data_IF_868534440372
#
_entry.id   IF_868534440372
#
_cell.length_a   1.000
_cell.length_b   1.000
_cell.length_c   1.000
_cell.angle_alpha   90.00
_cell.angle_beta   90.00
_cell.angle_gamma   90.00
#
_symmetry.space_group_name_H-M   'P 1'
#
loop_
_entity.id
_entity.type
_entity.pdbx_description
1 polymer ?
#
# COMPACT_ATOMS: atom_id res chain seq x y z
N UNK A 1 15.60 10.03 12.16
CA UNK A 1 15.70 8.75 11.24
C UNK A 1 14.27 7.91 12.92
N UNK A 2 14.84 7.97 13.54
CA UNK A 2 13.58 7.06 14.79
C UNK A 2 12.49 8.06 14.50
N UNK A 3 12.23 9.25 15.40
CA UNK A 3 11.60 9.96 15.16
C UNK A 3 10.19 10.13 13.85
N UNK A 4 11.08 10.12 12.73
CA UNK A 4 9.95 9.99 11.71
C UNK A 4 9.64 8.63 11.04
N UNK A 5 9.98 7.67 11.55
CA UNK A 5 9.54 6.40 11.61
C UNK A 5 8.25 6.19 12.70
N UNK A 6 8.93 6.04 13.74
CA UNK A 6 8.00 6.58 14.64
C UNK A 6 7.00 7.48 14.36
N UNK A 7 6.90 8.36 13.64
CA UNK A 7 5.11 9.39 13.60
C UNK A 7 4.81 8.60 11.90
N UNK A 8 5.45 7.86 11.43
CA UNK A 8 4.48 7.26 9.96
C UNK A 8 4.19 5.78 10.83
N UNK A 9 4.63 5.16 11.71
CA UNK A 9 4.03 4.04 12.11
C UNK A 9 2.75 4.39 13.05
N UNK A 10 2.34 5.48 13.30
CA UNK A 10 1.43 6.15 14.32
C UNK A 10 0.44 6.26 13.21
N UNK A 11 0.84 6.87 12.28
CA UNK A 11 -0.10 7.29 11.38
C UNK A 11 -0.61 6.37 10.40
N UNK A 12 0.30 5.10 10.29
CA UNK A 12 -0.25 3.67 9.80
C UNK A 12 -1.14 2.66 10.94
N UNK A 13 -0.57 2.85 12.42
CA UNK A 13 -1.40 2.31 13.51
C UNK A 13 -3.41 3.16 13.48
N UNK A 14 -2.86 4.69 13.13
CA UNK A 14 -4.47 4.98 13.01
C UNK A 14 -5.43 4.56 11.66
N UNK A 15 -4.55 4.44 10.54
CA UNK A 15 -5.48 4.11 9.22
C UNK A 15 -5.80 2.81 9.32
N UNK A 16 -5.25 2.06 10.12
CA UNK A 16 -5.72 0.35 10.56
C UNK A 16 -6.79 0.31 11.34
N UNK A 17 -6.58 1.16 12.59
CA UNK A 17 -7.69 1.08 13.42
C UNK A 17 -8.64 1.74 12.74
N UNK A 18 -8.86 2.83 12.08
CA UNK A 18 -9.96 3.42 11.77
C UNK A 18 -10.72 2.35 10.69
N UNK A 19 -10.16 1.75 9.84
CA UNK A 19 -10.12 0.73 8.94
C UNK A 19 -10.99 -0.29 9.23
N UNK A 20 -10.30 -1.06 10.45
CA UNK A 20 -10.90 -2.23 10.79
C UNK A 20 -12.19 -1.41 11.85
N UNK A 21 -11.92 -0.41 12.44
CA UNK A 21 -13.63 -0.14 13.45
C UNK A 21 -14.60 0.56 12.76
N UNK A 22 -14.36 1.33 11.79
CA UNK A 22 -15.13 2.03 10.91
C UNK A 22 -15.34 2.16 9.85
N UNK A 23 -14.76 1.42 9.30
CA UNK A 23 -14.49 0.93 7.44
C UNK A 23 -14.27 1.93 7.07
N UNK A 24 -13.92 3.52 7.36
CA UNK A 24 -13.51 4.31 6.25
C UNK A 24 -11.98 5.16 7.09
N UNK A 25 -11.38 5.53 6.76
CA UNK A 25 -10.03 6.62 6.93
C UNK A 25 -10.24 8.23 7.36
N UNK A 26 -10.05 8.85 7.29
CA UNK A 26 -9.73 10.28 7.40
C UNK A 26 -8.81 10.26 6.03
N UNK A 27 -9.54 10.59 5.06
CA UNK A 27 -8.45 11.42 3.96
C UNK A 27 -7.39 11.66 4.00
N UNK A 28 -7.44 12.87 4.80
CA UNK A 28 -6.26 13.79 5.62
C UNK A 28 -4.91 12.64 6.12
N UNK A 29 -5.59 11.44 6.37
CA UNK A 29 -4.32 10.40 6.65
C UNK A 29 -2.99 10.03 6.14
N UNK A 30 -3.93 9.82 4.42
CA UNK A 30 -2.68 9.59 3.00
C UNK A 30 -1.97 10.59 3.11
N UNK A 31 -2.25 11.76 2.68
CA UNK A 31 -1.62 12.98 2.06
C UNK A 31 -0.33 13.06 3.62
N UNK A 32 -0.60 13.43 4.44
CA UNK A 32 0.39 13.08 5.43
C UNK A 32 1.49 11.75 5.59
N UNK A 33 0.46 10.53 5.39
CA UNK A 33 1.71 9.67 5.46
C UNK A 33 2.84 9.92 4.13
N UNK A 34 1.72 9.83 2.99
CA UNK A 34 2.59 10.81 1.38
C UNK A 34 3.79 10.91 1.18
N UNK A 35 3.63 12.50 2.45
CA UNK A 35 4.57 13.75 2.69
C UNK A 35 5.66 12.90 3.76
N UNK A 36 4.95 12.35 4.96
CA UNK A 36 5.94 11.80 6.03
C UNK A 36 6.85 10.54 5.09
N UNK A 37 6.53 9.58 4.65
CA UNK A 37 7.11 8.69 3.62
C UNK A 37 8.21 9.46 2.55
N UNK A 38 7.68 10.35 1.81
CA UNK A 38 8.52 11.50 0.94
C UNK A 38 9.95 11.61 1.40
N UNK A 39 9.71 12.74 2.68
CA UNK A 39 10.81 13.11 3.71
C UNK A 39 11.68 12.09 3.68
N UNK A 40 11.19 10.70 4.40
CA UNK A 40 11.92 9.94 4.65
C UNK A 40 13.18 9.48 3.63
N UNK A 41 12.35 8.97 2.38
CA UNK A 41 12.97 9.01 1.06
C UNK A 41 13.84 9.64 0.65
N UNK A 42 13.44 11.29 0.96
CA UNK A 42 14.57 12.17 0.66
C UNK A 42 15.88 12.38 1.04
N UNK A 43 15.82 12.13 2.86
CA UNK A 43 16.67 12.00 3.38
C UNK A 43 18.29 10.73 3.23
N UNK A 44 17.50 9.88 3.18
CA UNK A 44 18.06 8.51 2.89
C UNK A 44 19.00 8.35 1.42
N UNK A 45 18.04 8.99 0.12
CA UNK A 45 18.46 8.43 -1.15
C UNK A 45 18.80 9.46 -2.06
N UNK A 46 17.80 11.11 -1.73
CA UNK A 46 17.98 12.08 -2.28
C UNK A 46 16.72 12.50 -3.19
N UNK A 47 16.19 13.57 -3.53
CA UNK A 47 15.40 14.32 -4.11
C UNK A 47 14.93 13.30 -5.62
N UNK A 48 16.00 13.30 -6.11
CA UNK A 48 16.12 12.74 -7.39
C UNK A 48 15.64 11.29 -7.13
N UNK A 49 15.99 10.26 -6.43
CA UNK A 49 15.72 9.06 -6.62
C UNK A 49 14.02 9.31 -6.23
N UNK A 50 13.55 10.09 -5.11
CA UNK A 50 12.16 9.86 -4.78
C UNK A 50 11.92 10.13 -6.11
N UNK A 51 11.77 11.67 -6.89
CA UNK A 51 11.08 11.78 -8.07
C UNK A 51 10.94 10.29 -9.13
N UNK A 52 12.23 10.02 -9.71
CA UNK A 52 12.36 9.06 -10.77
C UNK A 52 11.29 7.76 -9.95
N UNK A 53 11.44 7.32 -8.96
CA UNK A 53 10.94 5.83 -8.48
C UNK A 53 9.70 6.38 -8.11
N UNK A 54 9.17 7.79 -7.54
CA UNK A 54 7.78 7.65 -7.37
C UNK A 54 6.97 7.96 -9.01
N UNK A 55 7.89 8.75 -10.35
CA UNK A 55 6.73 8.28 -11.03
C UNK A 55 7.12 7.06 -11.89
N UNK A 56 7.85 6.17 -11.81
CA UNK A 56 7.62 4.77 -12.04
C UNK A 56 6.53 3.88 -11.23
N UNK A 57 6.38 4.29 -10.16
CA UNK A 57 5.92 3.35 -9.13
C UNK A 57 3.76 3.76 -9.21
N UNK A 58 3.86 5.15 -9.70
CA UNK A 58 3.02 6.27 -9.59
C UNK A 58 2.24 5.84 -11.20
N UNK A 59 3.12 5.75 -12.48
CA UNK A 59 3.06 5.05 -13.46
C UNK A 59 2.67 3.96 -13.33
N UNK A 60 2.84 2.51 -12.91
CA UNK A 60 2.79 1.74 -12.81
C UNK A 60 1.59 0.98 -11.99
N UNK A 61 0.74 1.84 -10.78
CA UNK A 61 -0.09 1.93 -10.39
C UNK A 61 -1.62 2.59 -10.98
N UNK A 62 -1.47 3.49 -11.58
CA UNK A 62 -2.20 4.19 -12.73
C UNK A 62 -2.61 3.36 -14.13
N UNK A 63 -1.51 2.85 -14.87
CA UNK A 63 -1.70 1.41 -15.52
C UNK A 63 -2.62 0.39 -15.26
N UNK A 64 -2.36 -0.11 -13.98
CA UNK A 64 -2.94 -1.05 -13.48
C UNK A 64 -4.28 -1.02 -13.21
N UNK A 65 -4.72 0.24 -12.41
CA UNK A 65 -6.20 0.70 -12.62
C UNK A 65 -6.83 1.27 -13.88
N UNK A 66 -6.06 1.45 -15.25
CA UNK A 66 -6.77 1.37 -16.31
C UNK A 66 -7.08 0.10 -16.81
N UNK A 67 -6.11 -0.57 -17.03
CA UNK A 67 -6.11 -2.19 -17.07
C UNK A 67 -7.81 -2.54 -16.66
N UNK A 68 -7.48 -2.44 -15.20
CA UNK A 68 -8.48 -2.48 -14.47
C UNK A 68 -10.44 -2.41 -14.92
N UNK A 69 -10.02 -1.09 -15.00
CA UNK A 69 -11.00 0.01 -15.37
C UNK A 69 -11.87 -0.68 -17.21
N UNK A 70 -10.52 -0.88 -17.77
CA UNK A 70 -10.99 -1.12 -18.99
C UNK A 70 -11.35 -3.02 -19.20
N UNK A 71 -10.96 -3.81 -18.20
CA UNK A 71 -11.45 -5.16 -17.92
C UNK A 71 -12.95 -5.39 -17.54
N UNK A 72 -13.62 -4.09 -16.67
CA UNK A 72 -14.85 -3.79 -16.06
C UNK A 72 -15.43 -3.74 -17.49
N UNK A 73 -15.37 -2.41 -18.03
CA UNK A 73 -15.92 -1.48 -18.82
C UNK A 73 -16.90 -2.78 -20.16
N UNK A 74 -15.46 -3.26 -19.98
CA UNK A 74 -15.65 -4.41 -21.55
C UNK A 74 -16.84 -5.91 -21.08
N UNK A 75 -16.59 -5.85 -19.64
CA UNK A 75 -16.96 -6.81 -19.29
C UNK A 75 -18.60 -6.57 -18.98
N UNK A 76 -19.04 -5.25 -17.93
CA UNK A 76 -20.06 -4.94 -18.07
C UNK A 76 -20.76 -4.58 -19.05
N UNK A 77 -20.10 -3.95 -20.32
CA UNK A 77 -20.79 -3.12 -21.49
C UNK A 77 -21.01 -1.30 -21.31
N UNK A 78 -20.74 -0.99 -19.76
CA UNK A 78 -20.78 0.19 -19.52
C UNK A 78 -19.76 0.58 -18.77
N UNK A 79 -19.42 1.98 -19.13
CA UNK A 79 -18.66 2.48 -17.92
C UNK A 79 -18.78 2.52 -16.11
N UNK A 80 -18.20 1.64 -16.04
CA UNK A 80 -18.42 1.12 -13.91
C UNK A 80 -17.63 2.39 -13.35
N UNK A 81 -17.70 3.37 -12.07
CA UNK A 81 -16.86 3.85 -11.59
C UNK A 81 -16.56 2.88 -10.34
N UNK A 82 -15.08 2.29 -10.31
CA UNK A 82 -14.52 1.17 -9.61
C UNK A 82 -14.66 1.54 -8.48
N UNK A 83 -14.82 2.99 -7.55
CA UNK A 83 -15.24 3.69 -6.54
C UNK A 83 -16.10 3.09 -5.86
N UNK A 84 -17.48 3.26 -7.00
CA UNK A 84 -18.75 2.75 -6.56
C UNK A 84 -18.86 1.44 -6.08
N UNK A 85 -18.46 0.53 -5.48
CA UNK A 85 -18.82 -0.62 -5.20
C UNK A 85 -17.48 -1.93 -5.32
N UNK A 86 -16.41 -1.57 -6.12
CA UNK A 86 -15.42 -2.54 -5.29
C UNK A 86 -13.92 -2.04 -5.28
N UNK A 87 -13.84 -0.67 -5.03
CA UNK A 87 -12.54 -0.35 -4.41
C UNK A 87 -12.98 0.76 -3.58
N UNK A 88 -12.44 0.76 -2.04
CA UNK A 88 -12.46 2.49 -1.52
C UNK A 88 -11.56 2.92 -2.57
N UNK A 89 -11.86 4.10 -1.62
CA UNK A 89 -11.36 5.79 -2.21
C UNK A 89 -10.34 5.73 -1.28
N UNK A 90 -10.06 4.91 0.09
CA UNK A 90 -9.02 4.14 0.82
C UNK A 90 -7.70 3.87 0.47
N UNK A 91 -8.10 2.79 -0.09
CA UNK A 91 -7.37 1.56 -0.87
C UNK A 91 -6.40 2.11 -1.90
N UNK A 92 -7.03 2.80 -2.71
CA UNK A 92 -6.48 3.98 -3.67
C UNK A 92 -5.23 4.93 -3.25
N UNK A 93 -5.99 6.04 -2.29
CA UNK A 93 -5.19 6.89 -1.68
C UNK A 93 -3.77 5.92 -1.12
N UNK A 94 -3.81 5.19 0.34
CA UNK A 94 -2.85 4.22 0.64
C UNK A 94 -2.10 3.52 -0.49
N UNK A 95 -2.39 2.96 -0.96
CA UNK A 95 -1.51 2.33 -2.80
C UNK A 95 -0.50 3.60 -3.49
N UNK A 96 -1.53 4.83 -3.57
CA UNK A 96 -0.41 6.02 -4.15
C UNK A 96 0.10 6.86 -2.80
N UNK A 97 -0.15 6.90 -1.55
CA UNK A 97 0.66 7.16 -0.78
C UNK A 97 2.06 6.25 -0.74
N UNK A 98 2.35 5.16 -0.53
CA UNK A 98 3.17 4.21 -0.50
C UNK A 98 4.08 4.54 -1.82
N UNK A 99 3.69 4.93 -2.97
CA UNK A 99 4.38 5.19 -3.53
C UNK A 99 5.91 6.07 -3.81
N UNK A 100 5.68 6.88 -2.57
CA UNK A 100 6.64 8.04 -2.58
C UNK A 100 7.61 6.93 -1.42
N UNK A 101 7.41 5.80 -1.10
CA UNK A 101 8.65 5.18 -0.34
C UNK A 101 9.69 4.22 -1.14
N UNK A 102 8.64 3.22 -1.62
CA UNK A 102 8.87 2.12 -2.06
C UNK A 102 9.37 2.49 -3.16
N UNK A 103 10.86 1.27 -3.34
CA UNK A 103 11.21 1.50 -5.22
C UNK A 103 10.20 0.70 -6.09
N UNK A 104 10.38 0.64 -7.53
CA UNK A 104 9.55 -0.39 -8.11
C UNK A 104 9.31 -1.41 -8.30
N UNK A 105 10.25 -2.07 -7.74
CA UNK A 105 10.11 -4.17 -7.28
C UNK A 105 9.60 -3.97 -6.36
N UNK A 106 9.87 -3.45 -5.20
CA UNK A 106 9.69 -3.15 -3.92
C UNK A 106 7.94 -2.99 -3.47
N UNK A 107 7.25 -2.18 -4.59
CA UNK A 107 6.00 -1.73 -4.62
C UNK A 107 5.47 -2.58 -4.94
N UNK A 108 5.84 -3.37 -6.16
CA UNK A 108 4.94 -4.29 -7.08
C UNK A 108 4.91 -5.81 -6.03
N UNK A 109 6.47 -6.12 -5.53
CA UNK A 109 5.65 -7.34 -4.08
C UNK A 109 5.39 -7.06 -3.31
N UNK A 110 5.31 -5.83 -2.63
CA UNK A 110 4.30 -5.46 -1.45
C UNK A 110 3.15 -5.22 -1.92
N UNK A 111 2.48 -4.86 -3.23
CA UNK A 111 0.87 -4.55 -3.50
C UNK A 111 0.49 -6.28 -3.96
N UNK A 112 1.07 -6.67 -5.07
CA UNK A 112 0.55 -8.48 -5.12
C UNK A 112 0.32 -9.41 -3.38
N UNK A 113 1.51 -8.65 -2.76
CA UNK A 113 1.33 -9.76 -1.37
C UNK A 113 0.41 -9.03 -0.45
N UNK A 114 -0.21 -8.00 -0.23
CA UNK A 114 -1.00 -7.43 0.54
C UNK A 114 -2.33 -7.64 0.03
N UNK A 115 -2.78 -7.69 -1.46
CA UNK A 115 -4.02 -8.47 -2.09
C UNK A 115 -4.28 -9.61 -1.68
N UNK A 116 -2.74 -10.26 -1.55
CA UNK A 116 -3.01 -12.22 -1.30
C UNK A 116 -3.15 -12.33 0.04
N UNK A 117 -2.72 -11.60 1.19
CA UNK A 117 -3.09 -11.01 2.30
C UNK A 117 -4.74 -10.99 3.07
N UNK A 118 -5.24 -10.18 2.22
CA UNK A 118 -6.33 -9.30 2.23
C UNK A 118 -7.50 -10.66 1.75
N UNK A 119 -6.90 -11.29 0.41
CA UNK A 119 -7.88 -12.64 0.20
C UNK A 119 -8.31 -13.59 1.18
N UNK A 120 -7.10 -13.76 1.76
CA UNK A 120 -6.41 -15.05 2.84
C UNK A 120 -7.71 -14.59 4.23
N UNK A 121 -7.86 -13.23 4.46
CA UNK A 121 -8.09 -12.42 5.48
C UNK A 121 -9.66 -12.83 5.24
N UNK A 122 -9.64 -12.51 4.47
CA UNK A 122 -11.77 -12.51 3.67
C UNK A 122 -11.75 -13.92 3.85
N UNK A 123 -11.52 -14.92 3.36
CA UNK A 123 -11.72 -16.23 3.47
C UNK A 123 -11.83 -16.85 4.61
N UNK A 124 -11.04 -16.08 5.31
CA UNK A 124 -10.57 -16.89 6.96
C UNK A 124 -12.04 -15.87 7.59
N UNK A 125 -12.15 -14.97 7.36
CA UNK A 125 -13.38 -14.51 8.27
C UNK A 125 -14.92 -15.01 7.59
N UNK A 126 -14.73 -15.16 6.43
CA UNK A 126 -15.94 -15.93 5.77
C UNK A 126 -16.41 -17.51 6.20
N UNK A 127 -15.29 -18.47 7.19
CA UNK A 127 -15.16 -19.42 7.31
C UNK A 127 -15.76 -19.64 8.76
N UNK A 128 -15.34 -18.05 9.52
CA UNK A 128 -15.17 -18.41 10.79
C UNK A 128 -17.49 -17.49 11.08
N UNK A 129 -17.68 -16.41 10.14
CA UNK A 129 -18.52 -15.94 10.62
C UNK A 129 -19.37 -15.90 9.29
N UNK A 130 -20.09 -16.94 9.29
CA UNK A 130 -21.17 -16.89 8.25
C UNK A 130 -21.98 -15.89 8.05
N UNK A 131 -21.86 -14.56 7.51
CA UNK A 131 -22.13 -13.25 7.49
C UNK A 131 -22.07 -13.19 6.14
N UNK A 132 -22.68 -13.11 5.52
CA UNK A 132 -22.43 -12.65 3.89
C UNK A 132 -22.44 -10.99 3.80
N UNK A 133 -22.40 -10.43 3.95
CA UNK A 133 -22.22 -8.80 3.66
C UNK A 133 -20.47 -8.36 4.35
N UNK A 134 -19.75 -8.90 4.54
CA UNK A 134 -18.62 -8.31 5.18
C UNK A 134 -17.48 -7.88 4.32
N UNK A 135 -18.01 -6.50 4.19
CA UNK A 135 -16.45 -5.31 3.74
C UNK A 135 -15.46 -5.79 4.13
N UNK A 136 -14.60 -6.22 2.78
CA UNK A 136 -13.13 -6.53 3.53
C UNK A 136 -12.16 -4.81 4.01
N UNK A 137 -11.43 -4.70 4.83
CA UNK A 137 -10.99 -3.92 5.16
C UNK A 137 -9.49 -3.38 4.87
N UNK A 138 -9.07 -3.44 3.40
CA UNK A 138 -8.56 -3.46 2.58
C UNK A 138 -7.18 -2.77 3.16
N UNK A 139 -7.67 -1.51 3.24
CA UNK A 139 -6.63 -0.17 3.23
C UNK A 139 -5.50 -0.47 4.86
N UNK A 140 -6.76 -1.08 5.84
CA UNK A 140 -6.23 -1.53 7.22
C UNK A 140 -5.41 -2.59 7.08
N UNK A 141 -5.28 -3.45 6.47
CA UNK A 141 -4.35 -4.49 6.63
C UNK A 141 -2.97 -4.25 5.77
N UNK A 142 -3.49 -3.48 4.54
CA UNK A 142 -2.09 -3.30 3.83
C UNK A 142 -1.49 -1.91 4.66
N UNK A 143 -2.05 -1.10 5.73
CA UNK A 143 -1.19 -0.70 6.67
C UNK A 143 -0.83 -1.31 7.69
N UNK A 144 -1.11 -2.59 8.36
CA UNK A 144 -0.60 -3.12 9.03
C UNK A 144 0.49 -3.54 8.18
N UNK A 145 0.15 -4.71 7.42
CA UNK A 145 1.82 -5.25 6.73
C UNK A 145 2.73 -4.36 6.40
N UNK A 146 2.47 -2.62 5.89
CA UNK A 146 3.29 -2.37 5.42
C UNK A 146 4.05 -1.85 7.13
N UNK A 147 3.68 -1.49 7.92
CA UNK A 147 3.62 -1.22 9.33
C UNK A 147 5.28 -2.71 9.79
N UNK A 148 4.30 -3.92 9.61
CA UNK A 148 5.35 -5.03 9.58
C UNK A 148 6.57 -4.97 8.96
N UNK A 149 6.42 -4.75 7.84
CA UNK A 149 7.97 -4.39 6.53
C UNK A 149 8.41 -3.65 7.48
N UNK A 150 8.12 -2.12 7.58
CA UNK A 150 8.81 -1.20 7.99
C UNK A 150 9.51 -1.52 9.36
N UNK A 151 9.05 -2.44 10.22
CA UNK A 151 9.74 -2.81 11.92
C UNK A 151 10.68 -3.74 10.99
N UNK A 152 10.30 -5.04 10.32
CA UNK A 152 11.23 -6.10 10.21
C UNK A 152 12.31 -5.34 9.42
N UNK A 153 12.23 -4.09 8.30
CA UNK A 153 13.10 -3.54 7.57
C UNK A 153 14.49 -2.71 8.83
N UNK A 154 13.99 -2.20 9.41
CA UNK A 154 14.99 -1.50 10.90
C UNK A 154 15.40 -2.37 11.70
N UNK A 155 14.82 -3.84 11.93
CA UNK A 155 15.12 -4.90 12.63
C UNK A 155 16.80 -5.64 12.14
N UNK A 156 16.15 -5.86 10.79
CA UNK A 156 16.78 -6.70 9.92
C UNK A 156 18.39 -5.46 9.21
N UNK A 157 18.39 -4.20 9.09
CA UNK A 157 18.82 -3.19 8.76
C UNK A 157 18.73 -3.64 7.20
N UNK A 158 17.10 -3.56 6.33
CA UNK A 158 17.19 -3.62 4.94
C UNK A 158 16.26 -2.40 4.27
N UNK A 159 16.91 -2.16 3.25
CA UNK A 159 16.32 -1.06 2.93
C UNK A 159 15.64 -1.25 1.26
N UNK A 160 14.75 -1.31 1.54
CA UNK A 160 13.34 -1.19 0.74
C UNK A 160 12.89 -0.06 -0.05
N UNK A 161 14.04 0.81 -0.04
CA UNK A 161 13.60 1.96 -0.63
C UNK A 161 14.55 2.30 -2.01
N UNK A 162 15.45 0.87 -1.87
CA UNK A 162 15.90 0.78 -3.01
C UNK A 162 15.97 -0.56 -3.66
N UNK A 163 16.35 -0.68 -4.70
CA UNK A 163 16.09 -2.31 -5.91
C UNK A 163 17.26 -3.17 -5.37
N UNK A 164 18.66 -2.41 -6.02
CA UNK A 164 19.56 -3.08 -6.13
C UNK A 164 19.96 -3.97 -5.24
N UNK A 165 19.63 -3.62 -3.60
CA UNK A 165 19.89 -4.60 -2.22
C UNK A 165 19.15 -5.28 -1.98
N UNK A 166 17.67 -5.11 -2.25
CA UNK A 166 16.77 -6.22 -2.34
C UNK A 166 17.06 -7.86 -3.01
N UNK A 167 17.42 -7.72 -4.33
CA UNK A 167 17.70 -8.58 -5.17
C UNK A 167 18.95 -9.23 -4.43
N UNK A 168 20.18 -8.77 -3.92
CA UNK A 168 21.41 -9.30 -3.87
C UNK A 168 21.44 -9.58 -2.38
N UNK A 169 20.03 -9.60 -1.70
CA UNK A 169 20.26 -10.39 -0.20
C UNK A 169 19.12 -12.03 -0.11
N UNK A 170 18.43 -12.01 -1.04
CA UNK A 170 17.30 -12.87 -1.14
C UNK A 170 17.54 -13.47 -2.05
N UNK A 171 18.37 -13.42 -3.21
CA UNK A 171 18.92 -14.22 -4.46
C UNK A 171 20.53 -14.13 -3.91
N UNK A 172 21.33 -15.02 -3.06
CA UNK A 172 22.61 -15.27 -3.01
C UNK A 172 22.80 -16.39 -4.39
N UNK A 173 22.82 -15.69 -5.72
CA UNK A 173 23.48 -16.35 -6.81
C UNK A 173 24.86 -15.48 -6.87
#
# INVERSE_FOLDING_TARGET
MILLSGAVLIVLAIIAYQDFKYRAVYWICFPVLAVLLGIHKTIDNGFQSLLTESLFTVGFLLIQFLVLWLYFTIKYRKPINLTNGYLGWGDILFLLAVCFYLSPLNYVVFYVGSLMASIIYALANRLISKKDTLTIPLAGIQALLFALLLIIAHMMHLNFDQDSYTLYKLLPL
#
